data_IF_464115875557
#
_entry.id   IF_464115875557
#
_cell.length_a   1.000
_cell.length_b   1.000
_cell.length_c   1.000
_cell.angle_alpha   90.00
_cell.angle_beta   90.00
_cell.angle_gamma   90.00
#
_symmetry.space_group_name_H-M   'P 1'
#
loop_
_entity.id
_entity.type
_entity.pdbx_description
1 polymer ?
#
# COMPACT_ATOMS: atom_id res chain seq x y z
N UNK A 1 -24.67 -7.78 14.46
CA UNK A 1 -23.14 -7.86 14.87
C UNK A 1 -22.91 -6.43 15.19
N UNK A 2 -22.00 -6.08 15.82
CA UNK A 2 -21.31 -4.81 15.86
C UNK A 2 -20.89 -4.27 15.10
N UNK A 3 -21.07 -3.53 14.71
CA UNK A 3 -20.43 -2.49 13.35
C UNK A 3 -19.07 -1.78 14.36
N UNK A 4 -18.04 -2.06 13.96
CA UNK A 4 -16.78 -2.04 14.37
C UNK A 4 -16.15 -0.98 13.10
N UNK A 5 -16.39 -0.93 11.89
CA UNK A 5 -15.80 0.37 11.48
C UNK A 5 -16.96 1.17 11.32
N UNK A 6 -16.54 2.32 11.62
CA UNK A 6 -17.87 3.29 11.42
C UNK A 6 -18.02 3.75 9.68
N UNK A 7 -18.92 4.47 9.31
CA UNK A 7 -18.61 4.98 8.58
C UNK A 7 -17.51 5.93 7.48
N UNK A 8 -17.40 6.75 9.17
CA UNK A 8 -16.17 7.55 9.08
C UNK A 8 -15.21 6.49 9.32
N UNK A 9 -14.71 5.83 9.93
CA UNK A 9 -13.58 5.23 10.00
C UNK A 9 -13.18 4.74 8.28
N UNK A 10 -14.51 4.13 7.74
CA UNK A 10 -14.43 3.60 6.76
C UNK A 10 -14.21 4.49 5.29
N UNK A 11 -14.78 5.83 5.37
CA UNK A 11 -14.56 6.73 4.33
C UNK A 11 -13.05 7.50 4.77
N UNK A 12 -12.07 7.05 5.78
CA UNK A 12 -10.64 7.80 5.72
C UNK A 12 -9.78 6.71 5.57
N UNK A 13 -10.22 5.43 5.70
CA UNK A 13 -9.22 4.39 4.84
C UNK A 13 -9.34 4.76 3.46
N UNK A 14 -10.51 4.50 2.79
CA UNK A 14 -10.59 4.82 1.28
C UNK A 14 -10.21 6.14 0.56
N UNK A 15 -9.49 7.36 1.57
CA UNK A 15 -9.17 8.50 1.44
C UNK A 15 -7.67 8.34 1.22
N UNK A 16 -7.15 7.16 2.48
CA UNK A 16 -5.74 7.07 2.85
C UNK A 16 -5.42 6.07 1.75
N UNK A 17 -6.10 5.32 0.99
CA UNK A 17 -5.84 4.10 -0.05
C UNK A 17 -5.83 5.16 -1.50
N UNK A 18 -6.45 5.99 -1.44
CA UNK A 18 -6.91 7.11 -2.71
C UNK A 18 -7.95 6.69 -3.57
N UNK A 19 -8.69 5.73 -2.84
CA UNK A 19 -10.20 5.44 -3.45
C UNK A 19 -11.07 6.62 -3.65
N UNK A 20 -11.40 6.74 -4.79
CA UNK A 20 -12.95 7.83 -4.97
C UNK A 20 -13.90 6.94 -5.00
N UNK A 21 -14.83 6.51 -4.27
CA UNK A 21 -15.75 5.02 -4.10
C UNK A 21 -17.37 6.18 -4.09
N UNK A 22 -18.19 5.71 -5.10
CA UNK A 22 -19.27 5.94 -4.84
C UNK A 22 -20.42 5.36 -3.61
N UNK A 23 -20.96 6.68 -3.13
CA UNK A 23 -21.94 5.83 -1.72
C UNK A 23 -22.66 4.59 -1.58
N UNK A 24 -23.00 3.99 -2.66
CA UNK A 24 -23.34 3.04 -2.69
C UNK A 24 -22.35 1.77 -2.80
N UNK A 25 -21.48 2.09 -3.40
CA UNK A 25 -20.39 1.31 -3.23
C UNK A 25 -19.47 0.87 -2.10
N UNK A 26 -19.13 2.41 -1.57
CA UNK A 26 -18.82 2.36 -0.06
C UNK A 26 -19.57 1.35 1.00
N UNK A 27 -21.04 1.90 0.91
CA UNK A 27 -21.61 0.80 1.97
C UNK A 27 -21.94 -0.54 1.82
N UNK A 28 -21.89 -1.44 0.64
CA UNK A 28 -21.37 -2.44 0.27
C UNK A 28 -20.44 -3.37 0.90
N UNK A 29 -19.12 -2.42 0.43
CA UNK A 29 -17.40 -2.66 0.82
C UNK A 29 -17.30 -2.18 2.19
N UNK A 30 -18.32 -1.20 2.93
CA UNK A 30 -17.94 -1.33 4.75
C UNK A 30 -18.52 -1.93 5.15
N UNK A 31 -19.58 -2.66 4.60
CA UNK A 31 -20.40 -4.07 4.77
C UNK A 31 -19.17 -5.48 5.17
N UNK A 32 -19.17 -5.44 4.23
CA UNK A 32 -18.03 -6.31 3.41
C UNK A 32 -16.63 -6.45 4.31
N UNK A 33 -16.32 -5.39 4.70
CA UNK A 33 -15.16 -5.46 5.66
C UNK A 33 -15.40 -4.90 7.24
N UNK A 34 -17.01 -5.32 7.29
CA UNK A 34 -17.18 -5.23 8.72
C UNK A 34 -17.12 -7.19 8.96
N UNK A 35 -17.50 -7.96 7.59
CA UNK A 35 -18.26 -9.13 7.71
C UNK A 35 -16.74 -9.45 8.25
N UNK A 36 -15.10 -9.21 7.41
CA UNK A 36 -14.22 -10.09 7.49
C UNK A 36 -13.48 -9.35 8.69
N UNK A 37 -13.91 -8.86 9.48
CA UNK A 37 -13.58 -8.87 10.50
C UNK A 37 -13.61 -10.09 11.88
N UNK A 38 -14.51 -10.40 11.84
CA UNK A 38 -14.92 -11.88 11.80
C UNK A 38 -13.50 -12.80 12.17
N UNK A 39 -12.89 -12.65 10.85
CA UNK A 39 -11.98 -13.60 10.46
C UNK A 39 -10.63 -13.08 11.13
N UNK A 40 -10.34 -11.77 11.63
CA UNK A 40 -9.69 -11.02 12.31
C UNK A 40 -9.41 -11.50 13.82
N UNK A 41 -11.15 -10.94 14.15
CA UNK A 41 -11.63 -11.83 15.79
C UNK A 41 -10.84 -13.41 16.06
N UNK A 42 -10.98 -14.31 14.94
CA UNK A 42 -10.98 -15.75 15.45
C UNK A 42 -9.43 -15.63 15.42
N UNK A 43 -8.36 -14.69 14.46
CA UNK A 43 -6.82 -14.73 14.71
C UNK A 43 -6.68 -14.98 15.63
N UNK A 44 -7.23 -13.06 16.45
CA UNK A 44 -6.63 -12.63 17.45
C UNK A 44 -6.81 -14.02 18.78
N UNK A 45 -8.21 -14.60 18.95
CA UNK A 45 -8.21 -15.34 20.30
C UNK A 45 -7.32 -16.71 19.68
N UNK A 46 -6.27 -16.59 19.10
CA UNK A 46 -5.60 -17.80 19.06
C UNK A 46 -4.37 -17.46 19.92
N UNK A 47 -3.93 -17.85 21.05
CA UNK A 47 -3.05 -17.48 22.13
C UNK A 47 -1.66 -17.63 21.57
N UNK A 48 -0.18 -16.92 21.79
CA UNK A 48 0.78 -16.39 21.15
C UNK A 48 1.68 -16.58 22.10
N UNK A 49 2.90 -17.56 22.32
CA UNK A 49 3.41 -16.71 23.37
C UNK A 49 4.37 -15.95 23.55
N UNK A 50 4.37 -15.37 24.43
CA UNK A 50 5.29 -13.87 24.44
C UNK A 50 6.15 -13.58 23.77
N UNK A 51 7.62 -14.94 23.95
CA UNK A 51 8.82 -15.16 23.10
C UNK A 51 8.70 -15.37 22.06
N UNK A 52 7.55 -15.34 21.27
CA UNK A 52 7.44 -15.64 19.74
C UNK A 52 7.50 -14.42 19.18
N UNK A 53 8.75 -14.45 18.73
CA UNK A 53 9.29 -13.52 17.28
C UNK A 53 7.95 -13.53 16.39
N UNK A 54 8.02 -12.07 15.39
CA UNK A 54 7.31 -11.95 14.27
C UNK A 54 7.70 -12.27 13.06
N UNK A 55 7.37 -13.58 12.13
CA UNK A 55 7.88 -13.42 10.86
C UNK A 55 7.79 -12.66 9.97
N UNK A 56 8.98 -11.80 10.02
CA UNK A 56 9.02 -11.03 8.86
C UNK A 56 9.49 -11.54 6.88
N UNK A 57 9.84 -12.34 7.88
CA UNK A 57 10.18 -13.04 6.23
C UNK A 57 10.01 -14.94 6.40
N UNK A 58 9.61 -15.93 5.02
CA UNK A 58 9.81 -16.75 5.20
C UNK A 58 10.93 -17.96 5.16
N UNK A 59 11.72 -17.35 5.91
CA UNK A 59 13.29 -18.05 6.19
C UNK A 59 13.97 -17.25 6.65
N UNK A 60 15.15 -17.54 7.28
CA UNK A 60 15.96 -16.49 7.64
C UNK A 60 16.98 -16.15 7.21
N UNK A 61 17.48 -14.85 7.19
CA UNK A 61 18.60 -14.01 6.28
C UNK A 61 20.16 -14.59 7.39
N UNK A 62 20.48 -15.70 6.51
CA UNK A 62 21.77 -15.79 7.16
C UNK A 62 22.89 -15.47 6.28
N UNK A 63 24.70 -15.33 6.94
CA UNK A 63 25.60 -14.87 6.07
C UNK A 63 25.57 -15.80 4.60
N UNK A 64 25.01 -17.10 4.91
CA UNK A 64 25.25 -18.10 3.57
C UNK A 64 24.03 -17.36 2.50
N UNK A 65 22.92 -17.06 3.19
CA UNK A 65 21.64 -17.17 2.17
C UNK A 65 21.32 -15.57 2.04
N UNK A 66 22.17 -14.82 2.52
CA UNK A 66 21.57 -13.07 2.40
C UNK A 66 22.24 -13.02 1.38
N UNK A 67 21.86 -11.79 0.13
CA UNK A 67 22.21 -11.42 -1.08
C UNK A 67 23.55 -10.65 -0.57
N UNK A 68 24.45 -10.12 -1.41
CA UNK A 68 25.90 -9.46 -1.19
C UNK A 68 25.13 -7.90 -1.87
N UNK A 69 25.87 -6.90 -1.07
CA UNK A 69 25.02 -5.32 -1.05
C UNK A 69 25.54 -5.10 -2.66
N UNK A 70 24.95 -4.54 -3.08
CA UNK A 70 24.74 -3.68 -4.80
C UNK A 70 26.07 -3.24 -4.36
N UNK A 71 26.76 -3.55 -5.87
CA UNK A 71 28.53 -2.65 -5.92
C UNK A 71 28.10 -1.14 -6.47
N UNK A 72 28.40 0.00 -6.00
CA UNK A 72 28.39 1.34 -6.72
C UNK A 72 28.88 1.72 -7.69
N UNK A 73 28.39 1.17 -8.81
CA UNK A 73 28.71 1.38 -10.25
C UNK A 73 27.48 1.90 -10.82
N UNK A 74 27.85 3.00 -11.35
CA UNK A 74 26.79 3.40 -12.38
C UNK A 74 26.50 3.06 -13.52
N UNK A 75 25.05 2.58 -14.00
CA UNK A 75 24.67 1.80 -15.05
C UNK A 75 23.51 2.43 -15.66
N UNK A 76 23.26 2.77 -16.87
CA UNK A 76 22.90 3.63 -17.86
C UNK A 76 21.36 2.70 -18.45
N UNK A 77 19.88 2.84 -18.09
CA UNK A 77 19.38 2.95 -18.53
C UNK A 77 19.27 2.44 -20.34
N UNK A 78 18.76 1.48 -20.59
CA UNK A 78 18.51 2.42 -22.53
C UNK A 78 17.37 2.23 -23.01
N UNK A 79 16.74 2.07 -22.16
CA UNK A 79 14.98 2.07 -22.33
C UNK A 79 14.66 3.28 -22.17
N UNK A 80 14.96 4.37 -21.97
CA UNK A 80 14.81 5.62 -21.61
C UNK A 80 13.01 6.03 -22.56
N UNK A 81 13.10 5.64 -23.75
CA UNK A 81 12.16 6.50 -24.73
C UNK A 81 10.93 5.38 -24.68
N UNK A 82 11.02 3.84 -24.20
CA UNK A 82 10.11 3.14 -23.58
C UNK A 82 10.02 2.89 -22.82
N UNK A 83 9.97 3.81 -21.60
CA UNK A 83 9.80 4.12 -20.52
C UNK A 83 8.41 5.03 -20.31
N UNK A 84 9.35 6.27 -21.09
CA UNK A 84 8.32 7.39 -21.53
C UNK A 84 6.81 7.54 -21.99
N UNK A 85 6.88 6.08 -23.46
CA UNK A 85 5.99 5.89 -24.04
C UNK A 85 4.52 5.00 -22.84
N UNK A 86 4.88 4.83 -21.73
CA UNK A 86 3.94 4.09 -21.59
C UNK A 86 3.23 5.39 -20.46
N UNK A 87 3.82 6.58 -20.44
CA UNK A 87 3.17 7.84 -19.87
C UNK A 87 1.91 7.93 -20.31
N UNK A 88 0.56 8.66 -19.78
CA UNK A 88 -0.61 9.13 -20.11
C UNK A 88 -0.64 10.18 -21.20
N UNK A 89 0.87 10.77 -20.22
CA UNK A 89 0.72 12.25 -21.15
C UNK A 89 1.95 13.16 -20.51
N UNK A 90 2.48 13.53 -21.75
CA UNK A 90 4.56 13.76 -21.81
C UNK A 90 4.51 15.20 -22.50
N UNK A 91 5.07 16.06 -21.93
CA UNK A 91 5.64 17.31 -22.56
C UNK A 91 6.83 17.70 -22.22
N UNK A 92 7.73 17.77 -23.38
CA UNK A 92 9.11 18.13 -23.34
C UNK A 92 9.80 17.32 -22.84
N UNK A 93 9.69 15.63 -22.50
CA UNK A 93 10.16 14.41 -22.00
C UNK A 93 10.23 14.53 -20.33
N UNK A 94 8.74 15.32 -19.87
CA UNK A 94 8.39 15.02 -18.68
C UNK A 94 7.53 14.69 -18.27
N UNK A 95 6.87 13.70 -18.02
CA UNK A 95 5.30 13.24 -16.82
C UNK A 95 4.74 14.25 -16.80
N UNK A 96 2.88 14.50 -17.35
CA UNK A 96 2.04 15.44 -17.15
C UNK A 96 1.29 15.06 -16.02
N UNK A 97 1.23 15.96 -15.03
CA UNK A 97 0.45 15.30 -13.92
C UNK A 97 -0.64 16.81 -13.53
N UNK A 98 -1.65 16.61 -13.38
CA UNK A 98 -2.36 17.89 -12.51
C UNK A 98 -1.46 18.45 -11.52
N UNK A 99 -1.33 19.61 -11.46
CA UNK A 99 -0.81 20.66 -10.59
C UNK A 99 -1.50 20.49 -8.97
N UNK A 100 0.07 20.24 -8.16
CA UNK A 100 -0.18 19.58 -6.84
C UNK A 100 -0.40 21.26 -6.31
N UNK A 101 -1.64 21.24 -5.11
CA UNK A 101 -1.86 22.35 -4.03
C UNK A 101 -0.52 22.66 -3.28
N UNK A 102 -0.23 23.76 -3.71
CA UNK A 102 1.05 24.35 -2.99
C UNK A 102 0.87 24.97 -1.51
N UNK A 103 0.74 24.58 -0.62
CA UNK A 103 0.77 25.04 0.68
C UNK A 103 2.08 25.17 1.21
N UNK A 104 2.41 26.76 1.17
CA UNK A 104 2.74 27.73 1.16
C UNK A 104 3.57 27.35 3.16
N UNK A 105 4.70 26.27 3.39
CA UNK A 105 5.23 26.50 4.89
C UNK A 105 5.32 27.31 4.93
N UNK A 106 4.72 28.33 6.04
CA UNK A 106 5.56 29.23 7.01
C UNK A 106 6.22 28.83 7.98
#
# INVERSE_FOLDING_TARGET
MAERISREDFRRLAELASLELPEEEAEYLRGELNNQMISIEVLESIPIDAETDTAAHGLPYTDFNSAAPREDIARQDPHRQEILDQAPELEDGYIVVPDISHQELE
#
